data_IF_657812348412
#
_entry.id   IF_657812348412
#
_cell.length_a   1.000
_cell.length_b   1.000
_cell.length_c   1.000
_cell.angle_alpha   90.00
_cell.angle_beta   90.00
_cell.angle_gamma   90.00
#
_symmetry.space_group_name_H-M   'P 1'
#
loop_
_entity.id
_entity.type
_entity.pdbx_description
1 polymer ?
#
# COMPACT_ATOMS: atom_id res chain seq x y z
N UNK A 1 17.03 7.23 17.76
CA UNK A 1 17.63 7.09 16.97
C UNK A 1 18.55 5.83 16.37
N UNK A 2 18.55 4.45 15.68
CA UNK A 2 19.61 3.89 15.66
C UNK A 2 19.99 3.74 14.30
N UNK A 3 21.09 3.82 13.88
CA UNK A 3 21.49 3.99 12.54
C UNK A 3 22.21 2.72 12.32
N UNK A 4 22.89 2.30 13.20
CA UNK A 4 24.38 0.71 13.49
C UNK A 4 23.34 -0.58 13.30
N UNK A 5 23.48 -1.27 12.18
CA UNK A 5 22.80 -2.26 11.43
C UNK A 5 22.95 -3.66 12.91
N UNK A 6 24.56 -2.97 13.74
CA UNK A 6 24.49 -4.30 14.68
C UNK A 6 23.45 -4.26 16.23
N UNK A 7 23.70 -2.90 16.22
CA UNK A 7 21.88 -2.18 17.26
C UNK A 7 20.78 -2.51 16.58
N UNK A 8 20.44 -2.47 15.56
CA UNK A 8 19.21 -2.66 14.92
C UNK A 8 19.06 -4.30 14.80
N UNK A 9 19.79 -5.03 14.99
CA UNK A 9 19.98 -6.39 14.65
C UNK A 9 19.92 -6.90 16.37
N UNK A 10 20.42 -6.32 17.12
CA UNK A 10 20.17 -6.73 18.89
C UNK A 10 18.42 -6.12 19.05
N UNK A 11 18.31 -4.36 18.71
CA UNK A 11 16.79 -4.46 19.06
C UNK A 11 15.85 -5.17 18.49
N UNK A 12 15.84 -5.94 16.91
CA UNK A 12 14.71 -7.04 16.84
C UNK A 12 14.66 -8.40 17.67
N UNK A 13 16.22 -8.71 17.77
CA UNK A 13 16.00 -9.81 18.95
C UNK A 13 14.65 -9.77 20.18
N UNK A 14 15.70 -8.49 20.73
CA UNK A 14 14.64 -7.95 22.34
C UNK A 14 13.26 -7.56 21.58
N UNK A 15 12.83 -6.95 20.21
CA UNK A 15 11.37 -6.90 20.01
C UNK A 15 10.84 -8.55 20.62
N UNK A 16 11.46 -9.38 19.64
CA UNK A 16 11.10 -11.02 19.76
C UNK A 16 10.77 -11.11 21.30
N UNK A 17 11.48 -10.62 22.10
CA UNK A 17 11.12 -11.18 23.59
C UNK A 17 10.11 -9.95 24.34
N UNK A 18 9.39 -9.59 23.40
CA UNK A 18 8.24 -8.32 24.71
C UNK A 18 8.99 -7.16 24.86
N UNK A 19 10.10 -6.60 24.54
CA UNK A 19 10.93 -5.78 25.13
C UNK A 19 10.23 -4.14 24.55
N UNK A 20 10.28 -4.26 23.26
CA UNK A 20 9.45 -3.21 22.91
C UNK A 20 8.36 -3.23 21.88
N UNK A 21 7.48 -2.53 22.34
CA UNK A 21 6.29 -2.16 21.23
C UNK A 21 6.18 -1.31 20.41
N UNK A 22 5.46 -1.45 19.49
CA UNK A 22 4.91 -0.60 18.07
C UNK A 22 4.10 0.59 18.59
N UNK A 23 4.24 2.02 18.09
CA UNK A 23 3.58 2.65 18.48
C UNK A 23 2.17 2.99 17.78
N UNK A 24 2.45 3.28 16.18
CA UNK A 24 1.66 3.27 15.28
C UNK A 24 0.08 2.16 15.69
N UNK A 25 0.55 0.72 16.16
CA UNK A 25 -0.16 0.06 17.11
C UNK A 25 -0.53 0.26 17.92
N UNK A 26 -0.56 0.89 18.79
CA UNK A 26 -1.03 1.57 20.02
C UNK A 26 -1.99 2.52 19.87
N UNK A 27 -1.72 3.35 18.40
CA UNK A 27 -3.01 4.15 18.00
C UNK A 27 -3.59 3.87 17.26
N UNK A 28 -3.91 2.37 16.87
CA UNK A 28 -5.17 1.77 16.41
C UNK A 28 -6.61 2.20 16.99
N UNK A 29 -6.86 2.05 17.53
CA UNK A 29 -8.06 2.92 18.72
C UNK A 29 -8.03 4.18 17.99
N UNK A 30 -7.23 5.08 18.01
CA UNK A 30 -7.68 6.25 17.47
C UNK A 30 -7.83 6.52 16.15
N UNK A 31 -7.05 5.90 15.03
CA UNK A 31 -7.57 5.03 13.97
C UNK A 31 -9.01 5.09 13.38
N UNK A 32 -9.10 4.19 14.08
CA UNK A 32 -10.81 3.46 14.16
C UNK A 32 -11.60 4.27 14.67
N UNK A 33 -11.38 5.36 15.18
CA UNK A 33 -12.17 6.48 16.13
C UNK A 33 -13.15 5.59 17.02
N UNK A 34 -12.63 4.69 17.87
CA UNK A 34 -12.71 3.66 18.88
C UNK A 34 -12.03 4.51 20.29
N UNK A 35 -12.72 5.02 20.96
CA UNK A 35 -12.97 5.55 22.51
C UNK A 35 -12.95 4.96 23.55
N UNK A 36 -12.41 3.18 23.80
CA UNK A 36 -12.68 2.73 24.62
C UNK A 36 -11.65 3.34 26.21
N UNK A 37 -11.96 2.60 27.23
CA UNK A 37 -11.17 2.10 28.45
C UNK A 37 -9.58 1.94 27.88
N UNK A 38 -8.51 2.77 28.64
CA UNK A 38 -6.91 2.44 28.11
C UNK A 38 -6.77 1.02 27.89
N UNK A 39 -7.42 0.26 28.82
CA UNK A 39 -7.06 -1.23 29.26
C UNK A 39 -7.48 -1.91 27.47
N UNK A 40 -9.16 -1.75 27.57
CA UNK A 40 -9.32 -2.55 26.12
C UNK A 40 -8.70 -1.76 24.73
N UNK A 41 -8.05 -0.65 24.66
CA UNK A 41 -7.40 -0.33 23.95
C UNK A 41 -5.83 -1.09 23.08
N UNK A 42 -5.44 -0.87 24.58
CA UNK A 42 -4.11 -1.94 24.73
C UNK A 42 -4.55 -3.26 24.02
N UNK A 43 -5.27 -3.94 24.90
CA UNK A 43 -5.66 -5.05 24.23
C UNK A 43 -6.09 -5.35 23.08
N UNK A 44 -6.71 -4.84 22.78
CA UNK A 44 -7.26 -4.86 20.98
C UNK A 44 -5.83 -5.06 20.29
N UNK A 45 -5.18 -4.12 20.39
CA UNK A 45 -4.07 -4.42 19.40
C UNK A 45 -2.94 -5.13 19.85
N UNK A 46 -2.73 -6.13 20.93
CA UNK A 46 -2.22 -7.09 21.43
C UNK A 46 -3.08 -8.77 20.59
N UNK A 47 -4.80 -8.25 20.28
CA UNK A 47 -5.37 -10.03 19.70
C UNK A 47 -5.20 -9.50 18.40
N UNK A 48 -5.37 -8.04 17.81
CA UNK A 48 -4.95 -8.38 16.40
C UNK A 48 -3.89 -8.56 16.13
N UNK A 49 -2.79 -8.29 16.41
CA UNK A 49 -1.11 -8.57 16.33
C UNK A 49 -0.76 -10.08 16.93
N UNK A 50 -1.78 -10.57 17.54
CA UNK A 50 -1.39 -11.92 17.86
C UNK A 50 -1.98 -12.82 16.70
N UNK A 51 -3.39 -12.28 16.28
CA UNK A 51 -4.12 -13.62 15.44
C UNK A 51 -3.96 -13.02 13.85
N UNK A 52 -4.56 -11.51 14.05
CA UNK A 52 -5.02 -10.83 12.37
C UNK A 52 -3.58 -11.03 11.94
N UNK A 53 -2.80 -10.14 12.25
CA UNK A 53 -1.40 -10.02 11.53
C UNK A 53 -0.58 -11.84 10.89
N UNK A 54 -1.10 -12.67 11.81
CA UNK A 54 -0.61 -13.95 11.43
C UNK A 54 -1.25 -14.75 10.41
N UNK A 55 -2.57 -14.32 10.29
CA UNK A 55 -3.44 -14.55 9.21
C UNK A 55 -3.04 -13.94 7.91
N UNK A 56 -2.65 -12.31 7.98
CA UNK A 56 -1.31 -12.06 6.62
C UNK A 56 -0.57 -12.26 6.44
N UNK A 57 0.22 -12.64 7.52
CA UNK A 57 1.91 -12.81 6.93
C UNK A 57 1.72 -14.64 6.67
N UNK A 58 0.36 -15.26 6.61
CA UNK A 58 0.35 -16.61 6.01
C UNK A 58 -0.14 -16.33 4.67
N UNK A 59 -1.10 -15.68 4.56
CA UNK A 59 -2.09 -14.87 3.20
C UNK A 59 -1.28 -14.69 2.18
N UNK A 60 -0.32 -13.54 2.82
CA UNK A 60 0.51 -12.85 1.90
C UNK A 60 2.05 -13.47 1.53
N UNK A 61 2.19 -14.76 2.21
CA UNK A 61 3.52 -15.28 1.74
C UNK A 61 3.58 -15.05 -0.15
N UNK A 62 4.96 -15.55 -0.06
CA UNK A 62 5.48 -15.50 -1.65
C UNK A 62 4.87 -17.07 -2.27
N UNK A 63 4.46 -17.97 -1.71
CA UNK A 63 3.64 -19.14 -2.73
C UNK A 63 2.47 -18.83 -2.59
N UNK A 64 1.97 -17.98 -1.68
CA UNK A 64 0.42 -17.87 -1.72
C UNK A 64 0.35 -16.62 -2.57
N UNK A 65 0.70 -15.81 -2.88
CA UNK A 65 0.58 -14.37 -3.96
C UNK A 65 1.04 -15.03 -5.13
N UNK A 66 1.50 -16.10 -5.74
CA UNK A 66 1.94 -16.69 -6.74
C UNK A 66 1.04 -17.33 -6.99
N UNK A 67 0.31 -17.86 -6.02
CA UNK A 67 -1.30 -18.28 -6.35
C UNK A 67 -2.51 -17.61 -6.94
N UNK A 68 -2.56 -16.67 -6.43
CA UNK A 68 -3.46 -15.88 -6.61
C UNK A 68 -2.87 -14.99 -7.35
N UNK A 69 -2.25 -15.00 -7.98
CA UNK A 69 -1.29 -13.42 -9.26
C UNK A 69 -2.43 -13.25 -9.88
N UNK A 70 -3.24 -14.65 -10.68
CA UNK A 70 -3.78 -14.46 -12.02
C UNK A 70 -5.10 -13.88 -11.08
N UNK A 71 -5.08 -13.89 -10.47
CA UNK A 71 -7.02 -13.27 -9.82
C UNK A 71 -6.46 -11.87 -9.51
N UNK A 72 -5.24 -11.48 -8.95
CA UNK A 72 -5.19 -10.29 -8.06
C UNK A 72 -4.74 -9.53 -10.00
N UNK A 73 -3.90 -9.79 -10.98
CA UNK A 73 -3.51 -9.43 -11.76
C UNK A 73 -4.83 -9.07 -12.80
N UNK A 74 -6.08 -10.10 -12.84
CA UNK A 74 -7.43 -9.55 -14.07
C UNK A 74 -7.89 -8.62 -12.90
N UNK A 75 -8.49 -8.39 -11.56
CA UNK A 75 -8.64 -7.10 -10.76
C UNK A 75 -7.54 -5.81 -11.09
N UNK A 76 -6.12 -5.68 -10.84
CA UNK A 76 -5.80 -4.65 -11.55
C UNK A 76 -6.03 -4.38 -12.97
N UNK A 77 -5.86 -5.32 -13.96
CA UNK A 77 -6.39 -4.90 -15.28
C UNK A 77 -7.54 -4.70 -15.83
N UNK A 78 -8.62 -4.68 -14.78
CA UNK A 78 -10.19 -4.17 -14.56
C UNK A 78 -10.01 -2.49 -14.00
N UNK A 79 -9.71 -2.83 -13.15
CA UNK A 79 -9.24 -1.33 -12.24
C UNK A 79 -8.66 -0.21 -12.83
N UNK A 80 -7.66 -0.34 -13.81
CA UNK A 80 -7.16 0.36 -15.10
C UNK A 80 -7.69 0.79 -15.76
N UNK A 81 -8.80 -0.29 -16.26
CA UNK A 81 -9.51 0.49 -17.60
C UNK A 81 -11.10 1.03 -16.96
N UNK A 82 -11.29 0.77 -15.78
CA UNK A 82 -12.59 1.19 -15.03
C UNK A 82 -11.70 2.99 -14.99
N UNK A 83 -10.40 3.08 -14.54
CA UNK A 83 -9.80 4.44 -14.34
C UNK A 83 -9.69 5.12 -15.61
N UNK A 84 -9.85 4.63 -16.72
CA UNK A 84 -9.17 4.58 -18.42
C UNK A 84 -10.75 5.40 -18.95
N UNK A 85 -11.78 4.72 -18.72
CA UNK A 85 -13.52 4.68 -19.33
C UNK A 85 -14.12 5.57 -18.32
N UNK A 86 -13.64 5.96 -17.24
CA UNK A 86 -14.39 7.38 -16.48
C UNK A 86 -13.92 8.45 -17.05
N UNK A 87 -12.50 8.70 -18.14
CA UNK A 87 -11.89 9.48 -18.62
C UNK A 87 -12.30 10.06 -19.55
N UNK A 88 -12.88 11.14 -20.32
CA UNK A 88 -13.21 11.10 -21.73
C UNK A 88 -12.07 10.74 -22.85
N UNK A 89 -12.22 9.90 -23.49
CA UNK A 89 -11.11 9.12 -24.29
C UNK A 89 -10.08 10.72 -25.09
N UNK A 90 -9.07 10.54 -24.79
CA UNK A 90 -7.99 12.00 -25.54
C UNK A 90 -8.21 12.92 -23.64
N UNK A 91 -9.12 12.82 -23.06
CA UNK A 91 -8.84 13.73 -21.54
C UNK A 91 -7.60 13.30 -20.46
N UNK A 92 -7.04 14.67 -20.33
CA UNK A 92 -5.86 14.57 -19.21
C UNK A 92 -6.47 14.33 -17.77
N UNK A 93 -5.38 12.66 -17.64
CA UNK A 93 -5.88 11.99 -16.43
C UNK A 93 -5.07 12.31 -15.37
N UNK A 94 -5.09 13.18 -14.30
CA UNK A 94 -4.27 12.97 -12.96
C UNK A 94 -3.32 11.64 -12.45
N UNK A 95 -2.01 11.50 -13.01
CA UNK A 95 -1.41 10.79 -12.59
C UNK A 95 -1.63 9.85 -11.11
N UNK A 96 -1.58 11.14 -10.27
CA UNK A 96 -1.55 11.04 -8.75
C UNK A 96 -3.15 10.12 -8.60
N UNK A 97 -4.00 11.02 -9.38
CA UNK A 97 -5.21 10.07 -8.88
C UNK A 97 -5.95 8.02 -9.74
N UNK A 98 -4.94 8.64 -10.87
CA UNK A 98 -5.31 6.82 -11.92
C UNK A 98 -4.61 6.21 -10.46
N UNK A 99 -3.47 6.36 -10.17
CA UNK A 99 -2.56 5.41 -9.51
C UNK A 99 -3.02 5.29 -8.05
N UNK A 100 -3.63 5.93 -7.54
CA UNK A 100 -4.52 5.51 -6.32
C UNK A 100 -5.34 4.91 -6.25
N UNK A 101 -6.13 5.85 -7.06
CA UNK A 101 -7.56 4.58 -7.61
C UNK A 101 -6.90 3.58 -7.51
N UNK A 102 -6.66 2.93 -8.90
CA UNK A 102 -6.72 1.30 -9.05
C UNK A 102 -6.04 0.63 -8.44
N UNK A 103 -4.86 0.83 -7.88
CA UNK A 103 -4.87 0.47 -6.48
C UNK A 103 -5.70 0.75 -5.13
N UNK A 104 -6.24 1.05 -5.00
CA UNK A 104 -7.11 1.22 -3.60
C UNK A 104 -8.42 0.15 -3.90
N UNK A 105 -8.84 0.43 -5.26
CA UNK A 105 -9.94 -0.42 -6.29
C UNK A 105 -9.52 -2.28 -5.97
N UNK A 106 -8.07 -2.17 -6.12
CA UNK A 106 -7.35 -3.56 -6.28
C UNK A 106 -7.77 -4.28 -5.23
N UNK A 107 -7.20 -3.30 -3.95
CA UNK A 107 -7.34 -3.67 -2.42
C UNK A 107 -8.55 -4.18 -2.19
N UNK A 108 -9.41 -3.15 -2.21
CA UNK A 108 -11.36 -3.61 -1.67
C UNK A 108 -11.39 -4.28 -2.51
N UNK A 109 -11.46 -4.69 -3.59
CA UNK A 109 -11.89 -5.97 -4.28
C UNK A 109 -11.22 -6.97 -4.03
N UNK A 110 -9.65 -7.41 -4.03
CA UNK A 110 -9.48 -8.14 -3.03
C UNK A 110 -9.53 -8.76 -2.33
N UNK A 111 -9.90 -7.83 -0.76
CA UNK A 111 -10.12 -8.65 0.17
C UNK A 111 -11.54 -8.26 0.46
N UNK A 112 -12.36 -7.54 -0.04
CA UNK A 112 -14.03 -7.51 -0.17
C UNK A 112 -14.93 -8.26 -1.44
N UNK A 113 -14.29 -8.39 -2.58
CA UNK A 113 -14.85 -8.49 -3.37
C UNK A 113 -15.36 -7.59 -3.99
N UNK A 114 -15.89 -8.33 -5.60
CA UNK A 114 -16.43 -7.21 -6.71
C UNK A 114 -17.14 -6.40 -6.16
N UNK A 115 -18.26 -6.48 -5.14
CA UNK A 115 -19.00 -5.91 -4.93
C UNK A 115 -19.28 -5.08 -3.67
N UNK A 116 -18.11 -4.51 -2.75
CA UNK A 116 -17.85 -3.98 -2.40
C UNK A 116 -18.19 -2.59 -2.42
N UNK A 117 -18.72 -1.58 -1.44
CA UNK A 117 -19.14 0.02 -2.15
C UNK A 117 -17.80 0.69 -2.31
N UNK A 118 -17.68 1.73 -3.63
CA UNK A 118 -16.69 2.47 -3.84
C UNK A 118 -16.31 3.33 -2.90
N UNK A 119 -14.74 3.32 -1.23
CA UNK A 119 -14.88 4.11 -0.54
C UNK A 119 -13.90 4.93 -0.66
N UNK A 120 -13.41 5.24 -1.81
CA UNK A 120 -12.26 5.48 -2.20
C UNK A 120 -11.92 7.43 -1.81
N UNK A 121 -13.00 8.42 -1.71
CA UNK A 121 -12.80 9.61 -2.03
C UNK A 121 -13.04 9.57 -0.35
N UNK A 122 -13.73 9.13 0.53
CA UNK A 122 -13.22 8.76 2.44
C UNK A 122 -12.32 8.58 2.89
N UNK A 123 -12.05 6.97 2.10
CA UNK A 123 -10.29 6.79 2.51
C UNK A 123 -9.48 7.37 2.27
N UNK A 124 -9.75 7.95 0.97
CA UNK A 124 -8.03 9.43 0.55
C UNK A 124 -8.33 10.18 1.52
N UNK A 125 -9.07 10.66 1.84
CA UNK A 125 -9.76 12.37 2.53
C UNK A 125 -8.85 11.54 4.33
N UNK A 126 -9.30 10.43 4.27
CA UNK A 126 -8.88 9.61 5.63
C UNK A 126 -7.30 9.50 5.54
N UNK A 127 -7.09 8.45 5.12
CA UNK A 127 -5.17 9.02 4.95
C UNK A 127 -4.86 10.11 4.35
N UNK A 128 -5.22 11.43 4.06
CA UNK A 128 -4.39 12.54 3.82
C UNK A 128 -4.50 13.39 5.51
N UNK A 129 -5.56 12.65 6.13
CA UNK A 129 -4.76 13.36 7.98
C UNK A 129 -4.67 12.31 8.72
N UNK A 130 -4.35 11.16 8.66
CA UNK A 130 -4.44 10.02 9.42
C UNK A 130 -3.27 10.54 10.23
N UNK A 131 -1.92 11.08 9.63
CA UNK A 131 -1.19 11.41 11.03
C UNK A 131 -1.56 13.05 12.22
N UNK A 132 -2.55 13.32 11.68
CA UNK A 132 -3.12 14.25 12.47
C UNK A 132 -4.08 13.43 13.50
N UNK A 133 -5.17 12.36 13.05
CA UNK A 133 -5.55 11.70 14.23
C UNK A 133 -4.66 11.25 14.96
N UNK A 134 -3.73 10.00 14.38
CA UNK A 134 -2.66 9.35 14.74
C UNK A 134 -2.42 10.51 16.21
N UNK A 135 -1.64 11.53 16.20
CA UNK A 135 -1.84 12.67 17.11
C UNK A 135 -2.54 12.93 17.80
N UNK A 136 -3.95 12.64 17.85
CA UNK A 136 -4.94 12.98 18.40
C UNK A 136 -5.62 14.64 18.55
N UNK A 137 -5.38 14.84 17.35
CA UNK A 137 -5.56 16.19 16.77
C UNK A 137 -6.49 16.22 15.80
N UNK A 138 -7.81 15.35 16.75
CA UNK A 138 -9.04 15.14 15.53
C UNK A 138 -9.86 16.37 15.18
N UNK A 139 -9.54 17.57 16.29
CA UNK A 139 -10.69 18.50 16.63
C UNK A 139 -10.62 19.49 15.32
N UNK A 140 -9.35 19.68 14.45
CA UNK A 140 -8.91 20.30 13.73
C UNK A 140 -9.11 19.66 12.19
N UNK A 141 -9.37 18.57 12.22
CA UNK A 141 -10.16 18.01 11.04
C UNK A 141 -11.42 17.03 10.79
N UNK A 142 -12.18 17.60 10.95
CA UNK A 142 -13.53 17.49 11.23
C UNK A 142 -14.07 16.66 9.72
N UNK A 143 -13.78 17.45 8.95
CA UNK A 143 -14.08 16.48 7.29
C UNK A 143 -13.49 15.09 7.85
N UNK A 144 -12.15 14.59 8.32
CA UNK A 144 -11.82 13.29 8.01
C UNK A 144 -12.63 12.61 9.04
N UNK A 145 -12.89 12.98 10.24
CA UNK A 145 -13.53 12.31 11.27
C UNK A 145 -14.92 11.71 10.83
N UNK A 146 -15.78 12.92 9.82
CA UNK A 146 -17.18 12.60 9.41
C UNK A 146 -16.69 11.71 7.98
N UNK A 147 -15.71 11.41 7.61
CA UNK A 147 -15.27 10.31 6.44
C UNK A 147 -14.65 9.15 7.05
N UNK A 148 -14.29 9.09 8.27
CA UNK A 148 -13.97 7.65 9.35
C UNK A 148 -15.34 7.51 9.70
N UNK A 149 -16.44 7.96 9.70
CA UNK A 149 -17.84 7.43 10.41
C UNK A 149 -19.08 7.05 9.30
N UNK A 150 -18.25 7.52 7.58
CA UNK A 150 -18.89 7.35 6.95
C UNK A 150 -18.58 5.68 6.21
N UNK A 151 -16.80 5.66 6.54
CA UNK A 151 -16.33 4.61 6.18
C UNK A 151 -16.83 3.40 7.13
N UNK A 152 -17.11 3.66 8.42
CA UNK A 152 -17.54 2.76 9.63
C UNK A 152 -18.99 2.65 9.25
N UNK A 153 -19.92 2.90 8.60
CA UNK A 153 -21.12 2.90 8.26
C UNK A 153 -21.24 1.61 6.87
N UNK A 154 -20.30 2.02 6.02
CA UNK A 154 -19.92 1.27 4.75
C UNK A 154 -19.43 -0.35 5.35
N UNK A 155 -18.98 -0.73 6.15
CA UNK A 155 -18.46 -1.94 6.74
C UNK A 155 -19.22 -2.08 7.90
N UNK A 156 -20.13 -1.59 8.57
CA UNK A 156 -21.29 -2.10 9.50
C UNK A 156 -21.77 -2.91 8.35
N UNK A 157 -22.76 -1.63 7.45
CA UNK A 157 -23.41 -2.42 6.40
C UNK A 157 -22.99 -3.40 5.09
N UNK A 158 -21.39 -3.45 4.74
CA UNK A 158 -21.33 -4.43 4.37
C UNK A 158 -21.36 -5.93 4.92
N UNK A 159 -20.45 -6.17 6.61
CA UNK A 159 -20.58 -7.07 6.94
C UNK A 159 -21.76 -7.91 7.91
N UNK A 160 -22.77 -6.36 7.98
CA UNK A 160 -24.50 -7.09 8.08
C UNK A 160 -24.71 -7.62 6.96
N UNK A 161 -24.56 -7.41 5.89
CA UNK A 161 -25.14 -8.39 4.52
C UNK A 161 -24.80 -9.33 4.40
N UNK A 162 -23.20 -9.78 4.96
CA UNK A 162 -22.30 -10.97 4.22
C UNK A 162 -22.19 -11.85 5.54
N UNK A 163 -22.79 -11.47 6.59
CA UNK A 163 -22.27 -12.15 7.55
C UNK A 163 -23.50 -12.89 8.13
N UNK A 164 -23.20 -14.49 8.20
CA UNK A 164 -24.05 -15.60 8.39
C UNK A 164 -24.06 -15.50 10.42
N UNK A 165 -25.27 -15.13 11.09
CA UNK A 165 -24.98 -14.99 12.19
C UNK A 165 -24.80 -16.69 13.02
N UNK A 166 -25.17 -17.75 11.93
CA UNK A 166 -25.34 -19.17 12.63
C UNK A 166 -23.78 -19.84 11.94
N UNK A 167 -23.05 -18.96 11.33
CA UNK A 167 -21.93 -19.22 10.51
C UNK A 167 -20.59 -19.13 11.38
N UNK A 168 -19.82 -19.80 10.92
CA UNK A 168 -18.00 -19.44 11.85
C UNK A 168 -17.73 -17.80 11.38
N UNK A 169 -18.49 -17.19 11.01
CA UNK A 169 -17.90 -16.05 10.45
C UNK A 169 -17.24 -15.67 8.76
N UNK A 170 -17.59 -16.86 8.16
CA UNK A 170 -17.52 -16.49 7.00
C UNK A 170 -17.93 -15.07 6.32
N UNK A 171 -17.39 -14.42 5.45
CA UNK A 171 -18.05 -13.43 4.70
C UNK A 171 -18.14 -13.71 3.19
N UNK A 172 -18.92 -14.52 2.53
CA UNK A 172 -19.81 -14.47 1.29
C UNK A 172 -19.38 -13.32 0.62
N UNK A 173 -18.04 -13.55 -0.53
CA UNK A 173 -17.58 -13.03 -1.75
C UNK A 173 -16.36 -12.09 -1.22
N UNK A 174 -16.25 -12.42 0.11
CA UNK A 174 -14.93 -12.06 0.47
C UNK A 174 -13.37 -12.60 0.68
N UNK A 175 -12.53 -12.48 0.37
CA UNK A 175 -11.08 -13.25 0.14
C UNK A 175 -11.46 -13.84 1.84
N UNK A 176 -10.76 -15.25 1.77
CA UNK A 176 -11.04 -16.46 3.41
C UNK A 176 -9.82 -15.61 4.14
N UNK A 177 -8.94 -15.35 4.21
CA UNK A 177 -8.11 -14.54 4.98
C UNK A 177 -9.02 -13.16 5.87
N UNK A 178 -9.63 -12.31 5.51
CA UNK A 178 -11.07 -10.97 5.88
C UNK A 178 -11.62 -12.16 6.78
N UNK A 179 -12.51 -13.13 6.39
CA UNK A 179 -13.11 -13.85 6.85
C UNK A 179 -12.63 -14.50 8.14
N UNK A 180 -11.34 -14.76 8.16
CA UNK A 180 -10.47 -15.52 9.36
C UNK A 180 -10.33 -14.26 10.28
N UNK A 181 -9.96 -12.87 9.94
CA UNK A 181 -9.71 -11.88 10.55
C UNK A 181 -11.00 -12.03 11.39
N UNK A 182 -11.92 -11.26 10.75
CA UNK A 182 -13.48 -11.35 11.62
C UNK A 182 -13.66 -12.38 12.48
N UNK A 183 -13.67 -13.88 12.14
CA UNK A 183 -13.51 -14.58 12.93
C UNK A 183 -12.95 -14.24 14.39
N UNK A 184 -11.46 -13.71 14.46
CA UNK A 184 -10.83 -13.91 15.35
C UNK A 184 -10.79 -13.20 16.29
N UNK A 185 -11.73 -11.63 15.55
CA UNK A 185 -12.03 -10.55 16.31
C UNK A 185 -13.25 -10.92 17.34
N UNK A 186 -14.13 -11.80 16.80
CA UNK A 186 -14.93 -12.60 17.69
C UNK A 186 -14.85 -13.22 18.90
N UNK A 187 -14.20 -14.33 18.02
CA UNK A 187 -12.83 -14.93 19.28
C UNK A 187 -12.77 -14.11 20.52
N UNK A 188 -12.42 -12.95 19.85
CA UNK A 188 -11.46 -12.35 21.28
C UNK A 188 -12.55 -11.08 21.76
N UNK A 189 -13.73 -11.53 21.76
CA UNK A 189 -14.64 -10.90 22.43
C UNK A 189 -14.89 -9.34 21.63
N UNK A 190 -14.64 -9.14 20.51
CA UNK A 190 -15.21 -7.82 19.71
C UNK A 190 -16.40 -7.51 19.41
N UNK A 191 -16.79 -6.78 19.70
CA UNK A 191 -17.76 -6.33 19.82
C UNK A 191 -18.60 -6.16 18.04
N UNK A 192 -20.21 -6.03 17.75
CA UNK A 192 -20.50 -5.78 16.11
C UNK A 192 -20.24 -4.52 16.03
N UNK A 193 -19.87 -3.23 16.85
CA UNK A 193 -19.24 -2.11 16.73
C UNK A 193 -18.04 -1.84 16.32
N UNK A 194 -17.26 -2.59 16.92
CA UNK A 194 -16.00 -2.64 17.52
C UNK A 194 -15.47 -3.61 15.68
N UNK A 195 -15.59 -4.70 15.34
CA UNK A 195 -15.38 -5.01 14.03
C UNK A 195 -15.43 -4.70 12.98
N UNK A 196 -16.46 -3.23 12.39
CA UNK A 196 -16.15 -2.63 11.29
C UNK A 196 -15.16 -1.19 11.23
N UNK A 197 -15.21 -0.81 13.08
CA UNK A 197 -14.33 0.26 13.44
C UNK A 197 -12.52 -0.46 13.09
N UNK A 198 -12.28 -1.43 13.09
CA UNK A 198 -11.28 -1.99 12.83
C UNK A 198 -10.86 -2.33 11.76
N UNK A 199 -12.05 -2.78 10.69
CA UNK A 199 -11.76 -2.38 9.16
C UNK A 199 -10.86 -1.46 8.68
N UNK A 200 -11.23 -0.15 9.01
CA UNK A 200 -10.13 0.56 8.40
C UNK A 200 -9.22 1.05 8.67
N UNK A 201 -8.73 0.54 9.92
CA UNK A 201 -7.10 0.42 9.71
C UNK A 201 -6.30 -0.33 9.34
N UNK A 202 -7.12 -1.54 9.19
CA UNK A 202 -6.50 -2.50 7.83
C UNK A 202 -6.75 -2.20 6.74
N UNK A 203 -7.93 -1.96 6.23
CA UNK A 203 -7.34 -1.23 5.09
C UNK A 203 -6.53 -0.05 4.92
N UNK A 204 -7.02 1.03 5.48
CA UNK A 204 -5.27 1.64 5.53
C UNK A 204 -4.03 1.24 5.53
N UNK A 205 -3.79 0.20 6.61
CA UNK A 205 -2.52 0.12 6.22
C UNK A 205 -1.87 -0.72 5.09
N UNK A 206 -3.11 -1.59 4.59
CA UNK A 206 -3.01 -2.14 3.06
C UNK A 206 -3.09 -1.46 2.09
N UNK A 207 -3.19 0.05 1.86
CA UNK A 207 -3.63 0.77 0.66
C UNK A 207 -2.70 2.17 0.98
N UNK A 208 -2.60 2.86 1.71
CA UNK A 208 -2.26 3.86 2.45
C UNK A 208 -0.85 3.61 1.42
N UNK A 209 0.46 3.25 2.20
CA UNK A 209 1.63 3.05 1.39
C UNK A 209 1.97 2.70 0.22
N UNK A 210 0.81 1.66 -0.25
CA UNK A 210 1.20 0.94 -1.64
C UNK A 210 0.55 2.09 -2.62
N UNK A 211 -0.48 3.05 -2.64
CA UNK A 211 -1.07 3.64 -3.80
C UNK A 211 0.11 4.96 -3.76
N UNK A 212 1.14 5.34 -2.95
CA UNK A 212 2.08 6.37 -2.54
C UNK A 212 3.54 5.90 -2.98
N UNK A 213 3.83 4.38 -2.81
CA UNK A 213 5.31 4.04 -3.46
C UNK A 213 4.49 3.70 -5.54
N UNK A 214 3.40 3.40 -5.67
CA UNK A 214 3.35 3.20 -6.43
C UNK A 214 3.01 4.47 -7.75
N UNK A 215 2.35 6.06 -7.32
CA UNK A 215 2.34 7.40 -7.32
C UNK A 215 4.09 7.46 -7.69
N UNK A 216 4.68 7.35 -6.63
CA UNK A 216 6.13 7.90 -7.15
C UNK A 216 6.90 7.03 -8.30
N UNK A 217 6.84 5.50 -7.90
CA UNK A 217 7.26 4.52 -9.27
C UNK A 217 6.84 4.90 -10.56
N UNK A 218 5.36 5.92 -10.70
CA UNK A 218 4.62 6.24 -12.00
C UNK A 218 5.92 7.46 -12.13
N UNK A 219 5.51 8.80 -10.94
CA UNK A 219 6.29 9.91 -11.38
C UNK A 219 7.85 9.47 -11.83
N UNK A 220 8.66 9.30 -10.89
CA UNK A 220 9.88 8.74 -11.74
C UNK A 220 10.06 8.31 -12.94
N UNK A 221 9.59 7.45 -13.64
CA UNK A 221 8.88 6.53 -14.83
C UNK A 221 9.11 7.82 -15.54
N UNK A 222 7.30 8.75 -15.65
CA UNK A 222 7.13 9.42 -16.50
C UNK A 222 8.15 10.75 -16.59
N UNK A 223 8.61 11.06 -15.32
CA UNK A 223 9.80 12.10 -15.02
C UNK A 223 11.23 12.04 -15.72
N UNK A 224 11.51 10.85 -16.02
CA UNK A 224 12.72 10.55 -17.20
C UNK A 224 12.67 9.79 -18.52
N UNK A 225 12.30 10.26 -19.20
CA UNK A 225 11.99 9.57 -20.81
C UNK A 225 12.86 8.42 -20.74
N UNK A 226 14.24 8.73 -20.68
CA UNK A 226 15.16 7.46 -21.17
C UNK A 226 14.66 6.20 -19.99
N UNK A 227 14.66 6.33 -18.41
CA UNK A 227 14.28 5.37 -17.96
C UNK A 227 12.91 5.05 -18.32
N UNK A 228 11.81 6.02 -18.55
CA UNK A 228 10.28 5.15 -19.13
C UNK A 228 10.89 4.06 -20.11
N UNK A 229 11.80 4.66 -21.60
CA UNK A 229 11.54 3.93 -22.39
C UNK A 229 12.25 2.55 -22.07
N UNK A 230 13.50 2.61 -21.14
CA UNK A 230 13.86 1.08 -21.09
C UNK A 230 13.25 0.68 -20.54
N UNK A 231 12.55 0.97 -19.43
CA UNK A 231 11.47 -0.20 -18.91
C UNK A 231 9.78 -0.61 -19.69
N UNK A 232 9.82 0.47 -20.57
CA UNK A 232 8.89 -0.01 -21.69
C UNK A 232 9.05 -1.11 -22.71
N UNK A 233 10.09 -0.88 -23.11
CA UNK A 233 10.47 -1.99 -24.26
C UNK A 233 11.14 -3.41 -23.64
N UNK A 234 11.33 -3.01 -22.16
CA UNK A 234 11.60 -4.47 -21.31
C UNK A 234 10.31 -5.18 -21.13
N UNK A 235 9.37 -4.16 -21.18
CA UNK A 235 7.88 -4.48 -20.24
C UNK A 235 7.30 -5.43 -21.79
N UNK A 236 7.37 -4.56 -23.03
CA UNK A 236 6.74 -4.73 -24.25
C UNK A 236 7.26 -6.39 -25.02
N UNK A 237 8.58 -6.43 -24.64
CA UNK A 237 9.84 -7.23 -24.74
C UNK A 237 9.28 -8.75 -23.87
N UNK A 238 8.98 -8.30 -22.76
CA UNK A 238 8.06 -9.56 -22.10
C UNK A 238 6.99 -10.29 -22.40
N UNK A 239 6.05 -9.28 -23.04
CA UNK A 239 4.27 -8.80 -22.88
C UNK A 239 3.39 -9.18 -24.28
N UNK A 240 4.47 -8.41 -25.56
CA UNK A 240 3.80 -8.25 -26.71
C UNK A 240 3.52 -10.03 -27.82
N UNK A 241 4.46 -10.73 -26.96
CA UNK A 241 4.07 -12.16 -27.89
C UNK A 241 3.45 -13.41 -26.88
N UNK A 242 2.31 -12.21 -25.92
CA UNK A 242 1.92 -13.15 -24.67
C UNK A 242 -0.33 -12.76 -25.20
N UNK A 243 -0.65 -13.97 -24.68
CA UNK A 243 -2.22 -14.04 -24.62
C UNK A 243 -2.20 -12.80 -23.62
N UNK A 244 -3.64 -12.61 -23.59
CA UNK A 244 -3.88 -11.57 -21.73
C UNK A 244 -3.74 -13.22 -20.82
N UNK A 245 -4.16 -14.66 -21.47
CA UNK A 245 -4.38 -15.43 -19.95
C UNK A 245 -2.76 -15.42 -19.49
N UNK A 246 -1.69 -15.68 -20.32
CA UNK A 246 -0.18 -15.51 -20.29
C UNK A 246 -0.20 -14.62 -19.49
N UNK A 247 -0.46 -13.36 -19.61
CA UNK A 247 0.16 -12.11 -19.07
C UNK A 247 -0.39 -12.07 -17.44
N UNK A 248 -1.69 -12.85 -17.42
CA UNK A 248 -2.60 -12.45 -15.93
C UNK A 248 -1.62 -13.43 -15.19
N UNK A 249 -1.34 -14.92 -15.43
CA UNK A 249 -0.85 -15.82 -15.22
C UNK A 249 0.80 -16.19 -14.79
N UNK A 250 1.45 -15.17 -15.51
CA UNK A 250 2.88 -15.30 -15.35
C UNK A 250 3.52 -14.39 -14.24
N UNK A 251 4.78 -14.94 -13.95
CA UNK A 251 5.49 -14.14 -13.14
C UNK A 251 6.73 -13.48 -13.89
N UNK A 252 6.16 -12.34 -14.10
CA UNK A 252 7.26 -10.97 -14.76
C UNK A 252 8.73 -10.74 -13.86
N UNK A 253 8.61 -11.08 -12.49
CA UNK A 253 9.58 -10.77 -11.52
C UNK A 253 11.37 -10.79 -12.25
N UNK A 254 11.37 -12.13 -13.05
CA UNK A 254 12.78 -11.65 -13.52
C UNK A 254 13.17 -11.47 -14.53
N UNK A 255 11.81 -10.77 -15.10
CA UNK A 255 11.90 -10.53 -16.90
C UNK A 255 11.93 -9.02 -16.67
N UNK A 256 11.60 -8.26 -15.86
CA UNK A 256 11.54 -7.06 -15.32
C UNK A 256 12.52 -5.93 -15.03
N UNK A 257 13.82 -6.49 -15.04
CA UNK A 257 15.13 -5.76 -13.67
C UNK A 257 15.09 -4.23 -13.91
N UNK A 258 14.89 -3.67 -15.26
CA UNK A 258 14.81 -2.28 -15.02
C UNK A 258 13.60 -1.88 -14.21
N UNK A 259 12.80 -2.17 -13.97
CA UNK A 259 11.28 -1.81 -13.17
C UNK A 259 11.63 -2.43 -11.62
N UNK A 260 12.08 -3.39 -11.43
CA UNK A 260 12.52 -3.78 -10.32
C UNK A 260 13.70 -3.17 -9.80
N UNK A 261 14.25 -2.32 -9.94
CA UNK A 261 15.55 -1.46 -9.91
C UNK A 261 14.93 0.00 -9.18
N UNK A 262 13.77 0.29 -10.41
CA UNK A 262 12.96 1.50 -10.45
C UNK A 262 12.22 1.20 -8.97
N UNK A 263 11.63 0.28 -8.98
CA UNK A 263 10.71 0.41 -7.42
C UNK A 263 11.88 -0.01 -6.08
N UNK A 264 12.54 -0.33 -6.46
CA UNK A 264 13.85 -0.69 -4.92
C UNK A 264 14.58 0.91 -4.96
N UNK A 265 15.02 1.47 -5.90
CA UNK A 265 15.00 2.89 -5.64
C UNK A 265 14.13 3.85 -5.17
N UNK A 266 12.81 3.40 -5.59
CA UNK A 266 11.66 3.97 -5.13
C UNK A 266 11.47 4.07 -3.68
N UNK A 267 11.41 3.08 -3.10
CA UNK A 267 11.39 2.23 -2.05
C UNK A 267 12.68 2.87 -1.31
N UNK A 268 14.10 2.67 -1.22
CA UNK A 268 15.17 3.20 -0.89
C UNK A 268 14.58 4.87 -0.48
N UNK A 269 14.68 5.79 -0.89
CA UNK A 269 14.57 7.45 -1.17
C UNK A 269 12.68 7.54 -0.41
N UNK A 270 12.07 7.20 -0.47
CA UNK A 270 10.78 7.81 -0.45
C UNK A 270 10.24 7.21 0.62
N UNK A 271 10.39 5.63 1.69
CA UNK A 271 9.87 4.78 2.31
C UNK A 271 10.58 5.00 3.86
N UNK A 272 10.90 6.61 3.84
CA UNK A 272 11.47 7.43 5.20
C UNK A 272 10.86 7.35 6.53
N UNK A 273 9.95 6.40 6.87
CA UNK A 273 9.42 6.49 8.12
C UNK A 273 9.80 5.82 9.53
N UNK A 274 9.80 6.50 10.38
CA UNK A 274 10.69 6.05 10.91
C UNK A 274 9.69 5.03 12.09
N UNK A 275 9.56 3.83 12.10
CA UNK A 275 9.30 2.75 12.84
C UNK A 275 9.72 2.49 13.88
N UNK A 276 8.98 3.61 14.70
CA UNK A 276 8.60 3.72 16.06
C UNK A 276 8.71 2.46 17.21
N UNK A 277 9.33 2.62 18.31
CA UNK A 277 9.24 1.65 19.35
C UNK A 277 8.97 2.46 20.68
N UNK A 278 7.89 2.04 21.70
CA UNK A 278 8.30 2.16 23.16
C UNK A 278 8.71 0.94 24.06
N UNK A 279 10.12 1.26 24.80
CA UNK A 279 10.81 0.06 25.53
C UNK A 279 9.81 -0.47 26.89
N UNK A 280 8.97 -1.72 27.07
CA UNK A 280 8.38 -1.90 28.03
C UNK A 280 9.34 -2.54 29.26
N UNK A 281 10.38 -2.44 29.54
CA UNK A 281 11.64 -2.69 30.24
C UNK A 281 13.16 -1.70 29.61
N UNK A 282 13.13 -2.15 31.06
CA UNK A 282 14.85 -1.50 30.83
C UNK A 282 15.56 -2.51 29.72
N UNK A 283 16.57 -1.78 28.77
CA UNK A 283 17.56 -3.14 28.32
C UNK A 283 18.24 -2.64 27.54
N UNK A 284 19.55 -3.43 27.60
CA UNK A 284 20.63 -3.48 27.12
C UNK A 284 20.74 -3.81 25.84
N UNK A 285 20.85 -2.41 24.81
CA UNK A 285 21.11 -3.39 23.22
C UNK A 285 22.93 -2.62 23.04
N UNK A 286 23.39 -4.27 22.19
CA UNK A 286 24.83 -4.45 22.01
C UNK A 286 24.89 -3.63 20.52
N UNK A 287 25.77 -2.53 20.01
CA UNK A 287 26.76 -2.63 19.52
C UNK A 287 27.77 -3.08 19.29
N UNK A 288 27.98 -4.46 18.44
CA UNK A 288 29.63 -5.42 18.05
C UNK A 288 29.82 -4.88 20.17
N UNK A 289 31.23 -4.51 20.18
CA UNK A 289 31.77 -4.09 22.07
C UNK A 289 31.10 -3.20 22.70
N UNK A 290 30.54 -2.05 22.22
CA UNK A 290 29.28 -1.34 22.69
C UNK A 290 27.92 -1.36 23.62
N UNK A 291 27.80 -1.06 24.45
CA UNK A 291 26.51 -1.34 25.75
C UNK A 291 25.85 0.34 25.25
N UNK A 292 24.17 -0.20 25.01
CA UNK A 292 23.32 1.01 24.91
C UNK A 292 22.49 0.75 25.73
N UNK A 293 22.40 1.73 26.75
CA UNK A 293 21.25 1.62 27.53
C UNK A 293 20.22 2.14 27.83
N UNK A 294 18.64 1.52 27.45
CA UNK A 294 17.42 1.80 27.27
C UNK A 294 16.88 1.83 28.32
N UNK A 295 16.09 3.00 28.75
CA UNK A 295 15.48 3.01 29.79
C UNK A 295 13.92 2.76 29.42
N UNK A 296 12.88 1.76 30.47
CA UNK A 296 11.73 2.18 29.93
C UNK A 296 10.90 2.96 30.02
N UNK A 297 9.86 3.22 28.99
CA UNK A 297 9.68 4.47 28.40
C UNK A 297 10.19 5.17 27.56
N UNK A 298 11.41 4.47 27.09
CA UNK A 298 12.14 5.96 25.85
C UNK A 298 11.96 5.18 24.64
N UNK A 299 11.26 6.06 23.97
CA UNK A 299 11.31 5.62 22.39
C UNK A 299 12.62 5.42 21.52
N UNK A 300 12.59 4.39 20.86
CA UNK A 300 13.54 3.69 19.55
C UNK A 300 12.92 3.61 18.78
N UNK A 301 13.76 3.99 17.21
CA UNK A 301 13.56 3.90 15.99
C UNK A 301 14.69 3.53 15.18
N UNK A 302 14.24 2.62 14.40
CA UNK A 302 15.59 2.61 13.53
C UNK A 302 15.84 4.10 12.81
N UNK A 303 17.05 5.23 12.20
CA UNK A 303 17.35 5.99 11.82
C UNK A 303 17.14 5.48 9.97
N UNK A 304 15.86 5.70 9.37
CA UNK A 304 15.77 5.00 8.07
C UNK A 304 16.39 6.19 7.15
N UNK A 305 16.63 7.55 7.42
CA UNK A 305 17.23 8.08 6.36
C UNK A 305 18.68 7.58 6.50
N UNK A 306 19.24 7.92 7.64
CA UNK A 306 20.55 7.07 7.53
C UNK A 306 20.81 6.09 7.26
N UNK A 307 20.19 5.17 6.96
CA UNK A 307 20.44 3.60 6.97
C UNK A 307 20.26 3.57 5.35
N UNK A 308 19.31 4.20 5.00
CA UNK A 308 18.95 4.29 3.27
C UNK A 308 19.46 5.56 2.15
N UNK A 309 20.42 6.51 3.12
CA UNK A 309 21.07 7.34 2.26
C UNK A 309 22.40 7.56 2.66
N UNK A 310 23.19 6.51 3.43
CA UNK A 310 24.43 6.22 3.83
C UNK A 310 25.07 6.32 2.45
N UNK A 311 26.69 7.17 2.68
CA UNK A 311 27.29 7.42 1.41
C UNK A 311 28.44 6.27 1.26
N UNK A 312 28.31 5.38 3.06
CA UNK A 312 29.45 4.30 2.96
C UNK A 312 28.47 2.36 1.79
N UNK A 313 27.03 3.12 1.77
CA UNK A 313 26.39 1.97 1.20
C UNK A 313 26.19 2.39 -0.12
N UNK A 314 25.26 3.54 -0.29
CA UNK A 314 25.03 4.00 -1.61
C UNK A 314 25.72 5.21 -2.28
N UNK A 315 26.40 4.83 -3.74
CA UNK A 315 27.34 6.17 -4.73
C UNK A 315 25.67 7.21 -4.83
N UNK A 316 26.55 8.49 -4.54
CA UNK A 316 25.41 9.23 -4.65
C UNK A 316 24.24 8.81 -4.39
N UNK A 317 24.32 9.06 -2.61
CA UNK A 317 22.85 8.70 -1.67
C UNK A 317 21.41 9.40 -2.26
N UNK A 318 21.22 10.63 -1.87
CA UNK A 318 20.53 11.79 -1.91
C UNK A 318 19.88 11.82 -3.82
N UNK A 319 20.64 11.51 -4.46
CA UNK A 319 20.40 11.09 -6.30
C UNK A 319 19.37 9.61 -6.23
N UNK A 320 18.18 10.14 -6.99
CA UNK A 320 17.51 8.86 -7.44
C UNK A 320 18.20 8.09 -8.53
N UNK A 321 18.78 7.02 -8.60
CA UNK A 321 19.82 6.48 -9.86
C UNK A 321 18.60 4.87 -10.06
N UNK A 322 17.75 5.03 -11.16
CA UNK A 322 16.71 4.12 -11.62
C UNK A 322 17.63 2.45 -11.50
N UNK A 323 18.59 2.64 -11.91
CA UNK A 323 19.94 1.38 -12.33
C UNK A 323 20.22 0.84 -11.18
N UNK A 324 20.20 1.28 -10.12
CA UNK A 324 21.06 1.25 -8.80
C UNK A 324 21.00 -0.13 -8.26
N UNK A 325 19.75 -1.00 -8.89
CA UNK A 325 19.54 -2.44 -8.06
C UNK A 325 19.56 -3.23 -9.42
N UNK A 326 19.72 -2.84 -10.66
CA UNK A 326 19.82 -3.50 -11.84
C UNK A 326 21.17 -5.08 -11.43
N UNK A 327 22.48 -4.58 -10.95
CA UNK A 327 23.11 -5.77 -10.96
C UNK A 327 23.65 -5.55 -10.05
N UNK A 328 22.68 -5.30 -8.64
CA UNK A 328 22.82 -5.50 -7.05
C UNK A 328 22.50 -6.57 -6.76
N UNK A 329 23.49 -7.59 -5.86
CA UNK A 329 22.88 -8.89 -5.21
C UNK A 329 23.12 -8.15 -3.93
N UNK A 330 23.25 -6.91 -3.25
CA UNK A 330 22.66 -6.63 -2.70
C UNK A 330 20.68 -6.38 -2.56
N UNK A 331 20.59 -6.82 -1.84
CA UNK A 331 18.75 -6.68 -1.58
C UNK A 331 18.12 -5.11 -1.20
N UNK A 332 17.92 -4.59 -1.85
CA UNK A 332 18.18 -2.96 -2.18
C UNK A 332 17.42 -1.93 -1.56
N UNK A 333 16.59 -2.32 -0.22
CA UNK A 333 16.17 -1.31 0.70
C UNK A 333 15.87 -1.86 1.68
N UNK A 334 17.64 -1.87 2.88
CA UNK A 334 17.30 -2.24 3.95
C UNK A 334 16.66 -1.76 5.49
N UNK A 335 15.59 -2.42 5.26
CA UNK A 335 14.86 -2.08 6.67
C UNK A 335 13.16 -1.62 5.76
N UNK A 336 13.18 -1.21 4.80
CA UNK A 336 12.08 -0.78 4.01
C UNK A 336 10.80 -1.12 4.40
N UNK A 337 10.28 -2.52 4.34
CA UNK A 337 9.68 -3.34 5.01
C UNK A 337 10.01 -3.54 6.35
N UNK A 338 10.54 -3.25 6.85
CA UNK A 338 10.93 -3.10 9.07
C UNK A 338 11.66 -4.84 8.86
N UNK A 339 11.65 -5.41 9.93
CA UNK A 339 12.12 -6.54 10.03
C UNK A 339 11.79 -7.30 11.59
N UNK A 340 12.24 -8.31 11.50
CA UNK A 340 11.90 -9.07 12.73
C UNK A 340 10.36 -9.45 12.95
N UNK A 341 9.48 -9.17 14.45
CA UNK A 341 8.46 -9.79 14.32
C UNK A 341 7.14 -8.87 13.78
N UNK A 342 7.75 -7.66 13.62
CA UNK A 342 6.88 -6.77 13.37
C UNK A 342 7.17 -6.29 12.00
N UNK A 343 7.83 -6.97 10.81
CA UNK A 343 8.45 -7.14 9.50
C UNK A 343 7.08 -6.39 8.79
N UNK A 344 6.45 -5.84 7.62
CA UNK A 344 5.97 -5.86 6.70
C UNK A 344 5.04 -7.08 6.33
N UNK A 345 3.81 -7.10 6.69
CA UNK A 345 3.20 -8.53 6.23
C UNK A 345 2.88 -8.79 4.76
N UNK A 346 2.52 -7.40 4.23
CA UNK A 346 1.99 -6.98 2.65
C UNK A 346 3.01 -6.90 1.77
N UNK A 347 4.68 -7.34 2.31
CA UNK A 347 5.82 -7.28 1.08
C UNK A 347 5.69 -7.56 0.15
N UNK A 348 5.30 -9.05 0.03
CA UNK A 348 5.27 -9.89 -1.25
C UNK A 348 3.86 -9.42 -1.90
N UNK A 349 2.78 -8.91 -1.70
CA UNK A 349 1.61 -8.20 -1.74
C UNK A 349 1.77 -6.68 -2.67
N UNK A 350 2.59 -6.36 -2.07
CA UNK A 350 2.79 -4.42 -2.42
C UNK A 350 4.02 -4.86 -3.68
N UNK A 351 4.70 -5.71 -3.38
CA UNK A 351 6.01 -5.58 -4.46
C UNK A 351 5.30 -6.02 -5.93
N UNK A 352 4.04 -7.45 -5.82
CA UNK A 352 3.65 -7.73 -6.81
C UNK A 352 2.67 -6.89 -7.72
N UNK A 353 1.53 -5.89 -6.70
CA UNK A 353 1.02 -5.03 -7.33
C UNK A 353 1.34 -3.87 -7.95
N UNK A 354 2.45 -3.27 -7.19
CA UNK A 354 3.65 -2.38 -7.72
C UNK A 354 3.61 -2.72 -9.05
N UNK A 355 4.61 -3.78 -9.25
CA UNK A 355 5.25 -4.53 -10.75
C UNK A 355 3.86 -4.13 -11.63
N UNK A 356 2.99 -5.19 -10.66
CA UNK A 356 1.49 -5.42 -12.13
C UNK A 356 0.95 -4.43 -12.71
N UNK A 357 0.54 -3.30 -11.60
CA UNK A 357 0.10 -1.51 -11.69
C UNK A 357 0.87 -1.63 -13.09
N UNK A 358 2.20 -1.50 -13.11
CA UNK A 358 3.18 -1.35 -14.17
C UNK A 358 3.22 -1.35 -15.31
N UNK A 359 3.26 -2.52 -15.44
CA UNK A 359 3.59 -3.26 -16.68
C UNK A 359 2.19 -3.66 -17.29
N UNK A 360 0.66 -3.87 -16.45
CA UNK A 360 -0.36 -3.98 -17.06
C UNK A 360 -0.80 -2.45 -17.60
N UNK A 361 -0.48 -1.14 -17.13
CA UNK A 361 -0.60 -0.12 -17.46
C UNK A 361 0.42 -0.55 -19.12
N UNK A 362 1.59 -0.08 -19.03
CA UNK A 362 2.34 0.12 -20.32
C UNK A 362 2.33 -1.43 -21.45
N UNK A 363 1.76 -2.07 -20.57
CA UNK A 363 1.10 -3.50 -21.80
C UNK A 363 -0.20 -2.91 -22.69
N UNK A 364 -1.25 -2.43 -21.97
CA UNK A 364 -2.59 -2.03 -22.27
C UNK A 364 -2.43 -0.71 -22.90
N UNK A 365 -1.70 0.44 -22.32
CA UNK A 365 -1.51 1.55 -23.13
C UNK A 365 -0.12 2.21 -23.48
N UNK A 366 -0.09 2.83 -24.63
CA UNK A 366 0.80 4.23 -24.53
C UNK A 366 0.66 5.40 -23.85
N UNK A 367 1.80 5.57 -22.41
CA UNK A 367 1.50 6.29 -21.96
C UNK A 367 2.42 7.68 -22.12
N UNK A 368 1.73 8.85 -22.43
CA UNK A 368 2.28 10.21 -22.78
C UNK A 368 1.73 10.84 -21.34
N UNK A 369 3.41 12.02 -20.81
CA UNK A 369 3.24 12.96 -20.35
C UNK A 369 2.27 14.34 -21.06
N UNK A 370 1.25 14.77 -20.45
CA UNK A 370 1.09 15.98 -21.16
C UNK A 370 2.18 17.15 -20.55
N UNK A 371 2.27 18.27 -21.76
CA UNK A 371 2.83 19.51 -22.22
C UNK A 371 2.51 20.51 -20.64
N UNK A 372 1.15 19.86 -19.73
CA UNK A 372 1.04 20.88 -18.75
C UNK A 372 1.42 19.87 -17.48
N UNK A 373 2.28 18.95 -17.51
CA UNK A 373 2.54 18.75 -16.07
C UNK A 373 4.29 19.52 -15.78
N UNK A 374 3.83 19.28 -14.37
CA UNK A 374 4.97 19.96 -13.82
C UNK A 374 6.10 19.00 -13.25
N UNK A 375 7.55 18.60 -14.26
CA UNK A 375 8.13 17.73 -14.06
C UNK A 375 8.84 17.68 -12.72
N UNK A 376 8.72 18.48 -11.84
CA UNK A 376 9.55 18.70 -10.00
C UNK A 376 8.29 17.61 -9.61
N UNK A 377 9.44 16.53 -9.29
CA UNK A 377 8.69 15.73 -7.79
C UNK A 377 9.22 16.33 -6.85
N UNK A 378 7.99 16.70 -6.16
CA UNK A 378 8.34 16.58 -4.48
C UNK A 378 7.59 15.84 -3.54
N UNK A 379 7.78 15.63 -2.23
CA UNK A 379 7.23 15.37 -1.36
C UNK A 379 6.13 16.14 -0.77
N UNK A 380 5.14 15.39 -0.21
CA UNK A 380 4.26 16.45 0.67
C UNK A 380 4.58 15.89 1.91
N UNK A 381 4.86 17.49 2.57
CA UNK A 381 5.83 17.46 4.42
C UNK A 381 4.55 17.32 5.34
N UNK A 382 3.01 16.95 5.29
CA UNK A 382 2.00 17.07 5.91
C UNK A 382 1.50 15.59 5.98
N UNK A 383 1.87 14.49 5.23
CA UNK A 383 1.18 13.09 5.13
C UNK A 383 2.45 12.33 6.24
N UNK A 384 1.85 11.22 6.38
CA UNK A 384 2.54 10.35 7.04
C UNK A 384 3.30 8.98 6.24
N UNK A 385 2.79 9.12 5.06
CA UNK A 385 3.49 8.13 4.03
C UNK A 385 3.77 9.49 3.41
N UNK A 386 4.61 9.84 2.46
CA UNK A 386 5.62 11.32 2.02
C UNK A 386 4.75 10.93 0.11
N UNK A 387 3.64 11.15 0.21
CA UNK A 387 3.10 11.10 -1.48
C UNK A 387 3.52 11.83 -2.39
N UNK A 388 3.62 12.11 -3.36
CA UNK A 388 4.07 12.61 -4.73
C UNK A 388 3.11 13.62 -4.63
N UNK A 389 3.71 14.75 -4.41
CA UNK A 389 3.07 16.45 -5.20
C UNK A 389 4.08 16.84 -5.54
N UNK A 390 3.57 17.60 -6.89
CA UNK A 390 3.62 18.56 -7.70
C UNK A 390 3.12 19.46 -7.45
N UNK A 391 2.98 20.88 -8.51
CA UNK A 391 2.43 21.93 -8.65
C UNK A 391 1.36 21.89 -8.94
N UNK A 392 0.74 21.12 -9.70
CA UNK A 392 -0.30 20.90 -10.58
C UNK A 392 -0.19 19.24 -10.92
N UNK A 393 0.38 18.28 -10.15
CA UNK A 393 0.35 17.33 -10.53
C UNK A 393 0.87 16.66 -12.21
N UNK A 394 1.42 15.25 -11.75
CA UNK A 394 1.12 14.81 -13.31
C UNK A 394 0.25 14.69 -14.14
N UNK A 395 0.49 15.62 -15.48
CA UNK A 395 -1.16 14.79 -16.10
C UNK A 395 -0.64 14.10 -17.22
N UNK A 396 -0.89 12.72 -17.47
CA UNK A 396 -1.19 11.71 -18.61
C UNK A 396 -2.46 11.54 -19.38
N UNK A 397 -1.42 10.90 -20.49
CA UNK A 397 -2.46 10.73 -21.61
C UNK A 397 -2.04 9.56 -21.33
N UNK A 398 -3.44 8.91 -22.32
CA UNK A 398 -3.63 7.03 -22.12
C UNK A 398 -3.90 6.74 -23.52
N UNK A 399 -3.17 5.87 -24.26
CA UNK A 399 -3.84 5.64 -26.11
C UNK A 399 -4.02 4.39 -25.50
N UNK A 400 -5.16 3.50 -26.26
CA UNK A 400 -4.76 2.10 -26.10
C UNK A 400 -4.41 1.78 -27.32
N UNK A 401 -3.53 0.68 -27.13
CA UNK A 401 -2.68 0.05 -27.74
C UNK A 401 -3.64 -1.05 -29.14
N UNK A 402 -3.36 -1.01 -30.21
CA UNK A 402 -4.01 -1.58 -31.24
C UNK A 402 -3.84 -3.28 -31.36
N UNK A 403 -2.60 -3.57 -30.66
CA UNK A 403 -2.44 -4.91 -30.52
C UNK A 403 -3.08 -5.92 -29.11
N UNK A 404 -3.66 -5.23 -28.48
CA UNK A 404 -4.46 -5.79 -27.54
C UNK A 404 -5.62 -5.44 -27.20
N UNK A 405 -6.85 -5.34 -27.90
CA UNK A 405 -8.32 -5.30 -28.16
C UNK A 405 -8.20 -6.69 -27.44
N UNK A 406 -7.69 -8.02 -26.86
CA UNK A 406 -8.47 -8.98 -25.99
C UNK A 406 -8.16 -8.63 -24.56
N UNK A 407 -7.22 -7.54 -24.17
CA UNK A 407 -7.50 -7.00 -22.57
C UNK A 407 -9.19 -6.03 -22.66
N UNK A 408 -9.26 -5.65 -23.40
CA UNK A 408 -10.87 -5.56 -23.73
C UNK A 408 -12.00 -6.77 -23.28
N UNK A 409 -11.69 -7.04 -24.11
CA UNK A 409 -12.85 -8.82 -24.52
C UNK A 409 -13.01 -9.26 -22.72
N UNK A 410 -11.95 -9.47 -21.68
CA UNK A 410 -11.28 -9.79 -20.74
C UNK A 410 -12.66 -8.84 -19.91
N UNK A 411 -12.00 -7.98 -20.30
CA UNK A 411 -13.24 -6.65 -19.25
C UNK A 411 -14.74 -6.83 -19.70
N UNK A 412 -14.81 -6.76 -21.26
CA UNK A 412 -16.76 -6.87 -21.49
C UNK A 412 -16.89 -8.41 -21.43
N UNK A 413 -16.49 -9.83 -21.42
CA UNK A 413 -16.71 -10.53 -20.68
C UNK A 413 -17.32 -11.24 -19.85
N UNK A 414 -16.17 -10.13 -19.00
CA UNK A 414 -16.91 -10.40 -17.05
C UNK A 414 -17.76 -9.19 -17.06
N UNK A 415 -17.88 -8.40 -17.71
CA UNK A 415 -19.06 -7.44 -17.43
C UNK A 415 -20.28 -8.28 -17.77
N UNK A 416 -20.61 -9.05 -18.82
CA UNK A 416 -21.25 -9.95 -18.99
C UNK A 416 -21.63 -11.41 -17.83
N UNK A 417 -20.66 -11.44 -16.99
CA UNK A 417 -21.02 -12.58 -16.17
C UNK A 417 -21.14 -11.78 -15.19
N UNK A 418 -20.33 -11.04 -14.04
CA UNK A 418 -20.70 -10.36 -12.66
C UNK A 418 -21.33 -8.29 -13.28
N UNK A 419 -22.76 -8.89 -13.37
CA UNK A 419 -23.88 -7.53 -13.38
C UNK A 419 -23.57 -6.10 -12.77
N UNK A 420 -22.59 -5.47 -13.08
CA UNK A 420 -22.11 -4.46 -12.44
C UNK A 420 -22.08 -3.46 -13.13
N UNK A 421 -22.69 -2.21 -13.71
CA UNK A 421 -22.54 -0.77 -14.36
C UNK A 421 -21.13 0.00 -14.07
N UNK A 422 -20.18 0.47 -14.33
CA UNK A 422 -19.48 1.08 -13.96
C UNK A 422 -20.27 2.54 -13.46
N UNK A 423 -19.52 2.88 -11.50
CA UNK A 423 -19.80 3.74 -11.44
C UNK A 423 -19.24 5.00 -11.96
N UNK A 424 -19.95 6.41 -12.97
CA UNK A 424 -18.98 7.24 -13.47
C UNK A 424 -18.56 8.02 -12.37
N UNK A 425 -16.89 8.60 -12.40
CA UNK A 425 -16.28 9.36 -11.30
C UNK A 425 -16.69 10.81 -12.24
N UNK A 426 -17.31 11.89 -11.05
CA UNK A 426 -16.58 13.51 -11.83
C UNK A 426 -15.14 13.64 -11.20
N UNK A 427 -14.06 13.67 -11.69
CA UNK A 427 -13.19 14.69 -11.62
C UNK A 427 -13.64 15.58 -10.75
N UNK A 428 -12.88 15.82 -9.53
CA UNK A 428 -12.76 17.28 -9.06
C UNK A 428 -12.22 18.26 -9.90
N UNK A 429 -12.65 19.86 -10.42
CA UNK A 429 -12.47 20.50 -11.39
C UNK A 429 -11.62 21.47 -10.51
N UNK A 430 -11.27 21.10 -9.30
CA UNK A 430 -10.82 22.01 -8.41
C UNK A 430 -9.48 21.70 -7.66
N UNK A 431 -8.89 22.43 -8.01
CA UNK A 431 -7.18 21.77 -7.07
C UNK A 431 -7.54 21.91 -5.24
N UNK A 432 -7.41 20.64 -4.91
CA UNK A 432 -7.58 20.02 -3.50
C UNK A 432 -6.93 21.22 -3.04
N UNK A 433 -7.29 22.58 -2.86
CA UNK A 433 -6.81 23.58 -1.93
C UNK A 433 -6.95 22.96 -0.68
N UNK A 434 -5.45 23.26 0.01
CA UNK A 434 -5.21 22.71 1.36
C UNK A 434 -6.24 23.49 2.18
#
# INVERSE_FOLDING_TARGET
>A
MISSPGALKDLFKHERRGAFAVIENQQMHTMAGHHAEPDRCKRIYELLHQRAFRTLYRAFSPREILLRGPHINAIILRQIYIAVDNVDVGGNLSMTFFTRHVVFQTITTFFFGPHFPDIFDDGNLLDTHMATIMYGLEVIVPSAIRARERLYNTFAAHLALKWEEKGDGYLYGSADFISEIVRNMKSDDFSREEIPRYMIPILWGATSNLMSICTWVMGHLLGDSRVYKSVEHEIRLATDQLTSDDILSRDFKNMVPNLNSVIEEVLRTKTQVPLMRVAQRDVILMDENREIYIRKGDFVAPDAPSLSLSSEQFDHPHSFKADRFISSTAGGALYVFGAGQHACAGKHLAMHIIRMVVILSIHSFDIDLSAASDKVLKANPISFSPWLKTANDLVINLSPRSTTCAGKNLYEDDITSLSVKPQIYRIPTKPILL
#
